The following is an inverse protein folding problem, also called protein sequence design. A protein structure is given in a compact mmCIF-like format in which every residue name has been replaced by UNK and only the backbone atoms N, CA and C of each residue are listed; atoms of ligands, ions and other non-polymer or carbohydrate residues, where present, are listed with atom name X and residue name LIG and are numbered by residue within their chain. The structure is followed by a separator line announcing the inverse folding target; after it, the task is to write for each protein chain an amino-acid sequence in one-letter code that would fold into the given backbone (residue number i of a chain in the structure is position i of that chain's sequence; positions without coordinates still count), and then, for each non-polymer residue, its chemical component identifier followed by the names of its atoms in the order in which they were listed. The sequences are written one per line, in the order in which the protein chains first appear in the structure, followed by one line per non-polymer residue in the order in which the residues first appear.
data_IF_490453045796
#
_entry.id   IF_490453045796
#
_cell.length_a   1.000
_cell.length_b   1.000
_cell.length_c   1.000
_cell.angle_alpha   90.00
_cell.angle_beta   90.00
_cell.angle_gamma   90.00
#
_symmetry.space_group_name_H-M   'P 1'
#
loop_
_entity.id
_entity.type
_entity.pdbx_description
1 polymer ?
#
# COMPACT_ATOMS: atom_id res chain seq x y z
N UNK A 1 -6.24 -4.75 0.01
CA UNK A 1 -6.79 -5.45 -0.97
C UNK A 1 -5.49 -6.58 -1.44
N UNK A 2 -4.17 -6.53 -1.67
CA UNK A 2 -3.40 -7.59 -2.37
C UNK A 2 -3.24 -8.74 -1.66
N UNK A 3 -2.88 -8.17 -0.20
CA UNK A 3 -2.62 -8.87 0.83
C UNK A 3 -3.76 -10.31 1.03
N UNK A 4 -4.99 -9.90 0.53
CA UNK A 4 -5.80 -10.41 0.72
C UNK A 4 -6.33 -11.70 -0.50
N UNK A 5 -5.82 -11.50 -1.43
CA UNK A 5 -5.95 -12.09 -2.48
C UNK A 5 -4.20 -12.79 -2.36
N UNK A 6 -3.65 -12.57 -2.19
CA UNK A 6 -2.38 -13.52 -1.69
C UNK A 6 -2.99 -14.66 -0.75
N UNK A 7 -3.72 -14.23 0.09
CA UNK A 7 -4.20 -15.63 1.50
C UNK A 7 -4.74 -16.01 0.72
N UNK A 8 -6.00 -15.89 -0.37
CA UNK A 8 -7.13 -16.80 -0.59
C UNK A 8 -7.04 -17.82 -1.55
N UNK A 9 -5.97 -17.95 -2.07
CA UNK A 9 -5.43 -19.07 -3.35
C UNK A 9 -4.06 -19.63 -3.19
N UNK A 10 -3.86 -20.57 -3.45
CA UNK A 10 -2.72 -21.43 -3.26
C UNK A 10 -1.87 -21.76 -4.30
N UNK A 11 -2.03 -21.18 -5.08
CA UNK A 11 -1.51 -21.14 -6.70
C UNK A 11 -0.23 -19.76 -6.98
N UNK A 12 1.19 -20.27 -7.32
CA UNK A 12 1.37 -18.85 -7.81
C UNK A 12 0.76 -17.72 -8.46
N UNK A 13 0.08 -18.16 -9.90
CA UNK A 13 -0.36 -17.48 -10.19
C UNK A 13 -1.56 -16.81 -10.07
N UNK A 14 -2.39 -17.48 -9.17
CA UNK A 14 -3.37 -17.31 -8.56
C UNK A 14 -2.92 -16.02 -7.44
N UNK A 15 -2.24 -15.91 -6.94
CA UNK A 15 -1.30 -14.53 -6.13
C UNK A 15 -1.08 -13.39 -7.02
N UNK A 16 -0.22 -14.07 -8.13
CA UNK A 16 0.51 -12.95 -8.91
C UNK A 16 0.00 -11.93 -9.58
N UNK A 17 -0.84 -12.45 -10.19
CA UNK A 17 -1.52 -12.07 -11.04
C UNK A 17 -2.54 -10.87 -10.75
N UNK A 18 -3.45 -11.25 -9.70
CA UNK A 18 -4.12 -10.10 -9.14
C UNK A 18 -3.56 -8.97 -8.29
N UNK A 19 -1.98 -9.77 -7.24
CA UNK A 19 -1.37 -8.66 -6.75
C UNK A 19 -0.86 -7.40 -7.36
N UNK A 20 -0.16 -8.09 -8.87
CA UNK A 20 0.07 -6.76 -9.66
C UNK A 20 -0.20 -6.53 -10.76
N UNK A 21 -2.52 -6.94 -11.04
CA UNK A 21 -3.22 -5.91 -11.20
C UNK A 21 -3.40 -4.81 -10.54
N UNK A 22 -4.03 -5.36 -9.19
CA UNK A 22 -4.26 -4.28 -8.15
C UNK A 22 -3.00 -3.17 -7.89
N UNK A 23 -1.51 -3.91 -7.94
CA UNK A 23 -0.50 -2.67 -7.89
C UNK A 23 -0.62 -1.74 -9.28
N UNK A 24 -0.23 -2.46 -10.14
CA UNK A 24 -0.44 -1.49 -10.91
C UNK A 24 -1.58 -0.71 -11.37
N UNK A 25 -2.98 -1.10 -10.75
CA UNK A 25 -3.70 0.14 -11.08
C UNK A 25 -3.83 1.24 -9.38
N UNK A 26 -3.02 1.12 -8.42
CA UNK A 26 -2.38 1.69 -7.87
C UNK A 26 -1.63 2.88 -8.52
N UNK A 27 -0.56 2.50 -9.18
CA UNK A 27 0.39 3.57 -9.72
C UNK A 27 0.17 3.88 -11.23
N UNK A 28 -1.30 3.41 -11.38
CA UNK A 28 -2.10 4.10 -12.77
C UNK A 28 -2.74 5.23 -12.38
N UNK A 29 -3.54 4.83 -11.15
CA UNK A 29 -4.18 6.01 -10.26
C UNK A 29 -3.62 6.86 -9.24
N UNK A 30 -2.24 7.48 -9.86
CA UNK A 30 -0.86 8.16 -9.02
C UNK A 30 -1.71 8.17 -7.42
N UNK A 31 -1.78 7.05 -6.91
CA UNK A 31 -2.28 6.75 -5.17
C UNK A 31 -0.15 6.45 -4.32
N UNK A 32 -0.43 7.43 -3.50
CA UNK A 32 0.76 7.11 -3.15
C UNK A 32 0.96 6.00 -2.13
N UNK A 33 2.22 5.39 -1.80
CA UNK A 33 2.76 3.97 -1.41
C UNK A 33 3.59 4.38 -0.17
N UNK A 34 3.65 4.54 0.94
CA UNK A 34 4.67 5.02 1.72
C UNK A 34 6.23 4.66 2.15
N UNK A 35 6.08 2.63 1.72
CA UNK A 35 7.20 2.01 1.95
C UNK A 35 7.93 2.59 0.53
N UNK A 36 6.79 2.38 -1.03
CA UNK A 36 7.49 2.95 -1.68
C UNK A 36 8.26 4.26 -2.42
N UNK A 37 7.28 5.24 -1.39
CA UNK A 37 7.95 6.69 -1.35
C UNK A 37 9.18 6.55 -1.00
N UNK A 38 9.44 5.62 0.17
CA UNK A 38 10.70 5.65 0.99
C UNK A 38 11.95 4.68 0.23
N UNK A 39 11.59 4.02 -0.05
CA UNK A 39 12.09 3.40 -1.44
C UNK A 39 13.07 4.56 -2.21
N UNK A 40 12.23 5.01 -3.24
CA UNK A 40 12.18 6.55 -4.19
C UNK A 40 13.13 7.42 -3.53
N UNK A 41 12.86 7.96 -2.52
CA UNK A 41 13.64 9.40 -1.78
C UNK A 41 14.95 8.92 -1.10
N UNK A 42 14.59 7.37 -0.70
CA UNK A 42 16.17 6.70 -0.81
C UNK A 42 17.60 6.71 -1.83
N UNK A 43 16.86 6.27 -2.74
CA UNK A 43 17.57 6.13 -4.20
C UNK A 43 17.49 7.20 -4.75
N UNK A 44 16.70 8.39 -4.58
CA UNK A 44 17.38 9.99 -4.93
C UNK A 44 18.05 10.68 -4.16
N UNK A 45 18.43 10.45 -2.46
CA UNK A 45 19.38 11.00 -2.47
C UNK A 45 20.93 10.26 -2.38
N UNK A 46 20.37 9.00 -2.59
CA UNK A 46 21.83 8.33 -3.21
C UNK A 46 22.34 8.63 -4.38
N UNK A 47 21.52 9.04 -5.29
CA UNK A 47 22.12 9.37 -6.92
C UNK A 47 21.97 11.35 -7.02
N UNK A 48 22.50 11.77 -5.68
CA UNK A 48 22.25 13.34 -5.32
C UNK A 48 21.30 14.06 -5.44
N UNK A 49 20.29 14.20 -5.66
CA UNK A 49 18.60 14.77 -5.78
C UNK A 49 18.26 14.92 -4.52
N UNK A 50 18.13 15.58 -3.84
CA UNK A 50 17.88 16.59 -2.78
C UNK A 50 16.57 17.09 -2.38
N UNK A 51 15.58 16.65 -2.26
CA UNK A 51 14.58 17.82 -1.57
C UNK A 51 14.63 18.11 -0.39
N UNK A 52 15.85 17.35 0.32
CA UNK A 52 15.88 17.72 1.54
C UNK A 52 15.07 16.13 2.49
N UNK A 53 15.67 15.58 2.84
CA UNK A 53 14.96 13.51 3.64
C UNK A 53 14.12 14.47 4.93
N UNK A 54 14.29 15.27 5.71
CA UNK A 54 13.11 15.62 6.64
C UNK A 54 12.09 16.35 6.13
N UNK A 55 12.31 17.29 4.47
CA UNK A 55 10.76 17.72 4.29
C UNK A 55 10.20 16.56 3.46
N UNK A 56 11.02 15.48 2.65
CA UNK A 56 10.62 14.62 2.16
C UNK A 56 9.72 13.60 3.20
N UNK A 57 10.03 12.69 3.97
CA UNK A 57 9.63 12.25 5.51
C UNK A 57 8.39 12.81 6.08
N UNK A 58 8.72 14.57 6.58
CA UNK A 58 7.43 14.93 6.91
C UNK A 58 6.14 15.54 6.01
N UNK A 59 6.34 15.77 4.48
CA UNK A 59 5.57 16.22 3.89
C UNK A 59 5.00 15.05 2.59
N UNK A 60 5.71 13.79 3.05
CA UNK A 60 5.58 12.62 1.94
C UNK A 60 4.88 11.46 2.94
N UNK A 61 6.11 10.94 2.94
CA UNK A 61 6.46 9.31 3.80
C UNK A 61 5.23 9.48 5.36
N UNK A 62 5.39 10.46 5.63
CA UNK A 62 3.78 10.46 6.76
C UNK A 62 2.74 10.67 6.83
N UNK A 63 2.34 11.39 5.51
CA UNK A 63 0.82 11.77 5.33
C UNK A 63 0.41 10.94 4.34
N UNK A 64 1.42 9.95 3.72
CA UNK A 64 1.14 9.07 2.93
C UNK A 64 1.02 7.89 3.87
N UNK A 65 1.64 7.70 4.61
CA UNK A 65 1.23 6.61 5.86
C UNK A 65 0.39 6.43 6.59
N UNK A 66 -0.64 7.89 6.79
CA UNK A 66 -1.70 7.97 7.69
C UNK A 66 -2.93 7.59 6.98
N UNK A 67 -2.59 8.13 5.18
CA UNK A 67 -3.98 7.75 4.51
C UNK A 67 -3.72 6.28 3.39
N UNK A 68 -2.71 5.55 3.77
CA UNK A 68 -2.23 4.32 3.60
C UNK A 68 -2.90 3.56 5.06
N UNK A 69 -2.65 3.74 6.08
CA UNK A 69 -3.48 3.19 7.38
C UNK A 69 -4.89 3.24 7.15
N UNK A 70 -5.68 4.93 6.93
CA UNK A 70 -6.89 4.87 7.25
C UNK A 70 -7.92 4.08 5.74
N UNK A 71 -7.33 4.01 4.48
CA UNK A 71 -7.59 3.15 3.31
C UNK A 71 -7.46 1.79 3.66
N UNK A 72 -6.71 1.14 4.19
CA UNK A 72 -6.74 -0.33 4.75
C UNK A 72 -7.58 -0.57 5.57
N UNK A 73 -7.97 0.55 6.61
CA UNK A 73 -8.22 -0.03 7.88
C UNK A 73 -10.29 0.34 7.88
N UNK A 74 -10.00 1.15 7.21
CA UNK A 74 -11.59 1.97 6.61
C UNK A 74 -12.15 1.27 5.32
N UNK A 75 -11.54 1.08 4.56
CA UNK A 75 -11.67 0.63 3.02
C UNK A 75 -12.03 -0.98 3.06
N UNK A 76 -11.38 -1.26 4.30
CA UNK A 76 -10.43 -2.91 3.68
C UNK A 76 -11.53 -3.98 4.70
N UNK A 77 -10.57 -3.71 6.18
CA UNK A 77 -10.88 -4.27 7.23
C UNK A 77 -11.83 -4.19 8.24
N UNK A 78 -12.64 -2.93 7.55
CA UNK A 78 -14.10 -2.44 8.24
C UNK A 78 -14.86 -3.30 7.91
N UNK A 79 -15.11 -3.04 6.47
CA UNK A 79 -16.38 -4.13 5.43
C UNK A 79 -15.92 -5.55 5.65
N UNK A 80 -14.73 -5.95 5.60
CA UNK A 80 -14.98 -7.40 6.26
C UNK A 80 -15.37 -7.90 7.22
N UNK A 81 -14.49 -7.07 8.24
CA UNK A 81 -15.16 -7.51 9.54
C UNK A 81 -16.65 -7.28 9.41
N UNK A 82 -17.31 -6.48 9.07
CA UNK A 82 -18.56 -6.20 9.42
C UNK A 82 -19.30 -7.24 8.59
N UNK A 83 -18.79 -7.64 7.59
CA UNK A 83 -19.09 -8.83 6.68
C UNK A 83 -19.28 -10.26 7.11
N UNK A 84 -18.17 -10.53 7.71
CA UNK A 84 -17.57 -11.50 8.75
C UNK A 84 -17.90 -12.09 10.38
N UNK A 85 -18.36 -11.09 11.00
CA UNK A 85 -18.26 -10.97 12.60
C UNK A 85 -19.28 -11.69 13.16
N UNK A 86 -20.26 -12.61 12.30
CA UNK A 86 -21.09 -13.31 12.69
C UNK A 86 -20.57 -14.50 12.82
N UNK A 87 -19.42 -14.84 11.83
CA UNK A 87 -18.16 -16.47 11.26
C UNK A 87 -17.20 -16.46 12.35
N UNK A 88 -17.23 -15.28 13.20
CA UNK A 88 -15.56 -15.09 13.82
C UNK A 88 -15.80 -15.57 15.53
N UNK A 89 -17.10 -16.04 15.87
CA UNK A 89 -17.44 -16.78 17.04
C UNK A 89 -17.43 -18.02 17.32
#
# INVERSE_FOLDING_TARGET
MTAFFAAIDNTPFGKIVPIFLVAALFVAGNLQHSPANMGYFSLSTAHGGDPGRVYAFLWNVIPTGIENILGSSLLVALPFWFAFRHRMK
#
